data_IF_887357490704
#
_entry.id   IF_887357490704
#
_cell.length_a   1.000
_cell.length_b   1.000
_cell.length_c   1.000
_cell.angle_alpha   90.00
_cell.angle_beta   90.00
_cell.angle_gamma   90.00
#
_symmetry.space_group_name_H-M   'P 1'
#
loop_
_entity.id
_entity.type
_entity.pdbx_description
1 polymer ?
#
# COMPACT_ATOMS: atom_id res chain seq x y z
N UNK A 1 -18.97 -7.88 -16.18
CA UNK A 1 -19.85 -8.97 -16.46
C UNK A 1 -20.02 -8.45 -17.80
N UNK A 2 -19.95 -8.72 -19.01
CA UNK A 2 -20.63 -8.76 -20.06
C UNK A 2 -22.11 -9.18 -20.12
N UNK A 3 -22.98 -8.65 -21.39
CA UNK A 3 -24.21 -9.57 -21.60
C UNK A 3 -23.76 -11.33 -21.84
N UNK A 4 -22.52 -11.80 -21.62
CA UNK A 4 -22.39 -13.49 -21.87
C UNK A 4 -22.11 -13.90 -20.44
N UNK A 5 -22.25 -12.97 -19.52
CA UNK A 5 -21.36 -13.28 -18.53
C UNK A 5 -20.05 -13.70 -18.02
N UNK A 6 -19.27 -13.32 -19.49
CA UNK A 6 -17.61 -13.12 -18.95
C UNK A 6 -16.65 -12.14 -18.28
N UNK A 7 -16.24 -12.79 -17.11
CA UNK A 7 -15.22 -11.93 -16.69
C UNK A 7 -14.35 -10.82 -17.47
N UNK A 8 -14.54 -9.80 -17.31
CA UNK A 8 -13.18 -8.78 -18.63
C UNK A 8 -12.54 -8.65 -17.38
N UNK A 9 -11.27 -9.31 -17.63
CA UNK A 9 -9.95 -8.76 -17.00
C UNK A 9 -9.05 -7.93 -17.59
N UNK A 10 -9.72 -6.78 -17.74
CA UNK A 10 -9.13 -5.29 -18.39
C UNK A 10 -9.90 -4.13 -17.91
N UNK A 11 -9.23 -3.34 -17.57
CA UNK A 11 -9.74 -2.03 -17.09
C UNK A 11 -10.03 -1.12 -18.38
N UNK A 12 -11.07 -0.58 -18.19
CA UNK A 12 -12.20 0.44 -18.88
C UNK A 12 -10.97 1.71 -19.68
N UNK A 13 -10.21 2.06 -18.75
CA UNK A 13 -9.14 2.83 -19.03
C UNK A 13 -7.49 2.49 -19.04
N UNK A 14 -7.58 1.37 -19.64
CA UNK A 14 -6.38 0.33 -19.64
C UNK A 14 -4.86 1.16 -19.76
N UNK A 15 -5.24 2.40 -20.69
CA UNK A 15 -4.02 2.78 -21.08
C UNK A 15 -3.63 3.72 -20.32
N UNK A 16 -4.82 4.51 -19.19
CA UNK A 16 -4.21 4.92 -18.07
C UNK A 16 -3.59 5.06 -17.40
N UNK A 17 -4.14 3.64 -16.73
CA UNK A 17 -3.36 2.77 -15.62
C UNK A 17 -2.40 2.19 -15.91
N UNK A 18 -1.98 1.51 -17.47
CA UNK A 18 -0.79 1.38 -17.62
C UNK A 18 0.41 2.59 -17.26
N UNK A 19 0.09 3.60 -18.18
CA UNK A 19 0.94 5.19 -17.90
C UNK A 19 1.31 5.03 -16.35
N UNK A 20 0.11 5.16 -15.89
CA UNK A 20 0.24 5.53 -14.22
C UNK A 20 1.51 4.10 -13.90
N UNK A 21 1.52 2.79 -13.97
CA UNK A 21 2.12 2.27 -13.44
C UNK A 21 3.16 2.27 -13.91
N UNK A 22 3.95 2.95 -15.22
CA UNK A 22 5.21 2.89 -15.68
C UNK A 22 5.70 4.37 -15.04
N UNK A 23 4.83 5.19 -14.67
CA UNK A 23 5.27 5.99 -13.48
C UNK A 23 5.75 5.57 -12.54
N UNK A 24 5.04 5.22 -11.74
CA UNK A 24 4.85 4.57 -10.95
C UNK A 24 6.46 3.80 -10.92
N UNK A 25 7.11 2.85 -11.15
CA UNK A 25 7.98 2.07 -12.08
C UNK A 25 8.83 2.77 -12.53
N UNK A 26 9.31 3.86 -12.83
CA UNK A 26 10.50 4.91 -13.58
C UNK A 26 10.92 4.48 -14.47
N UNK A 27 9.98 3.91 -15.65
CA UNK A 27 10.41 3.65 -17.24
C UNK A 27 9.79 4.68 -17.64
N UNK A 28 9.46 5.47 -17.42
CA UNK A 28 9.24 6.57 -18.46
C UNK A 28 10.62 7.55 -18.64
N UNK A 29 10.78 8.19 -19.17
CA UNK A 29 12.14 8.65 -19.43
C UNK A 29 12.29 10.06 -18.36
N UNK A 30 11.12 10.90 -18.31
CA UNK A 30 10.94 11.83 -16.90
C UNK A 30 10.92 11.39 -15.95
N UNK A 31 11.83 11.86 -14.82
CA UNK A 31 12.00 11.39 -13.80
C UNK A 31 10.88 12.35 -13.02
N UNK A 32 10.08 11.59 -12.05
CA UNK A 32 9.51 12.54 -11.23
C UNK A 32 9.11 11.88 -10.06
N UNK A 33 8.18 12.85 -8.97
CA UNK A 33 8.40 12.42 -7.57
C UNK A 33 7.14 11.01 -7.46
N UNK A 34 6.34 10.42 -8.54
CA UNK A 34 6.24 9.61 -8.57
C UNK A 34 6.61 8.14 -9.12
N UNK A 35 7.71 8.42 -9.59
CA UNK A 35 8.85 7.25 -9.80
C UNK A 35 9.19 6.42 -8.43
N UNK A 36 8.79 6.52 -8.03
CA UNK A 36 9.00 6.30 -6.39
C UNK A 36 10.19 4.49 -6.28
N UNK A 37 9.55 3.90 -6.88
CA UNK A 37 10.51 2.77 -7.46
C UNK A 37 11.55 2.57 -7.79
N UNK A 38 11.69 3.75 -8.22
CA UNK A 38 13.53 4.35 -8.90
C UNK A 38 14.37 4.97 -7.82
N UNK A 39 13.63 5.44 -6.78
CA UNK A 39 14.75 6.07 -5.69
C UNK A 39 15.36 5.20 -5.16
N UNK A 40 16.95 5.70 -4.72
CA UNK A 40 18.36 5.08 -4.41
C UNK A 40 17.89 4.01 -2.82
N UNK A 41 16.85 4.70 -2.08
CA UNK A 41 16.66 3.70 -1.01
C UNK A 41 15.56 2.70 -0.96
N UNK A 42 14.73 2.82 -2.21
CA UNK A 42 14.20 1.34 -2.63
C UNK A 42 14.89 0.58 -3.10
N UNK A 43 15.63 0.89 -3.95
CA UNK A 43 16.57 0.12 -5.03
C UNK A 43 17.66 -0.34 -3.65
N UNK A 44 18.00 0.55 -2.68
CA UNK A 44 18.65 -0.44 -1.36
C UNK A 44 17.66 -1.66 -0.78
N UNK A 45 16.40 -1.65 -1.11
CA UNK A 45 15.58 -2.76 -0.92
C UNK A 45 15.46 -2.10 0.93
N UNK A 46 15.32 -1.06 1.16
CA UNK A 46 14.97 -0.96 2.76
C UNK A 46 13.74 -0.08 2.68
N UNK A 47 13.03 -0.19 1.48
CA UNK A 47 11.25 0.11 1.47
C UNK A 47 10.80 -0.54 -0.24
N UNK A 48 9.43 -0.53 -0.37
CA UNK A 48 8.97 -1.11 -0.87
C UNK A 48 9.35 -2.65 -1.36
N UNK A 49 9.52 -3.65 -0.08
CA UNK A 49 9.30 -4.65 -0.08
C UNK A 49 8.44 -5.81 -0.49
N UNK A 50 7.38 -4.93 -0.09
CA UNK A 50 6.26 -5.83 -0.06
C UNK A 50 4.85 -5.06 0.15
N UNK A 51 4.71 -4.55 -0.89
CA UNK A 51 3.70 -3.93 -1.36
C UNK A 51 2.32 -4.36 -1.27
N UNK A 52 1.04 -3.72 -0.71
CA UNK A 52 -0.19 -3.61 -0.99
C UNK A 52 -0.61 -2.90 -1.51
N UNK A 53 -1.63 -3.41 -2.67
CA UNK A 53 -2.40 -2.45 -3.10
C UNK A 53 -3.99 -3.23 -3.05
N UNK A 54 -4.59 -1.37 -2.59
CA UNK A 54 -5.79 -1.77 -2.28
C UNK A 54 -6.73 -1.00 -3.20
N UNK A 55 -7.87 -1.84 -3.91
CA UNK A 55 -8.69 -1.71 -5.04
C UNK A 55 -9.94 -1.55 -4.48
N UNK A 56 -10.83 -0.69 -5.87
CA UNK A 56 -12.05 -0.86 -5.32
C UNK A 56 -13.09 -2.28 -5.54
N UNK A 57 -12.51 -3.07 -6.63
CA UNK A 57 -13.18 -3.77 -6.78
C UNK A 57 -12.56 -5.23 -6.93
N UNK A 58 -12.33 -6.65 -6.88
CA UNK A 58 -12.33 -8.08 -7.52
C UNK A 58 -11.80 -8.12 -8.50
N UNK A 59 -12.55 -7.58 -9.11
CA UNK A 59 -12.21 -7.59 -10.99
C UNK A 59 -11.04 -6.76 -11.28
N UNK A 60 -10.50 -5.41 -10.51
CA UNK A 60 -9.83 -5.13 -11.03
C UNK A 60 -8.52 -5.44 -10.01
N UNK A 61 -8.52 -6.32 -9.40
CA UNK A 61 -7.44 -7.10 -8.64
C UNK A 61 -6.73 -7.83 -9.50
N UNK A 62 -7.65 -8.58 -10.40
CA UNK A 62 -7.52 -9.51 -11.64
C UNK A 62 -6.82 -8.88 -12.71
N UNK A 63 -7.31 -7.82 -13.33
CA UNK A 63 -7.17 -6.22 -14.33
C UNK A 63 -5.89 -6.41 -13.57
N UNK A 64 -5.57 -5.73 -12.67
CA UNK A 64 -4.13 -5.29 -12.12
C UNK A 64 -2.81 -6.51 -12.17
N UNK A 65 -3.14 -7.53 -11.86
CA UNK A 65 -2.55 -8.65 -12.32
C UNK A 65 -2.12 -8.93 -13.47
N UNK A 66 -3.11 -9.19 -14.49
CA UNK A 66 -2.77 -9.62 -15.94
C UNK A 66 -2.18 -8.16 -16.40
N UNK A 67 -2.39 -6.91 -16.17
CA UNK A 67 -1.77 -5.48 -16.66
C UNK A 67 -0.06 -5.68 -16.27
N UNK A 68 0.25 -6.22 -15.30
CA UNK A 68 1.53 -5.86 -14.64
C UNK A 68 2.16 -7.06 -15.43
N UNK A 69 1.56 -8.41 -15.61
CA UNK A 69 2.41 -9.74 -16.43
C UNK A 69 2.50 -9.72 -17.47
N UNK A 70 1.63 -9.36 -18.34
CA UNK A 70 1.70 -8.91 -19.67
C UNK A 70 2.62 -7.88 -20.28
N UNK A 71 2.95 -6.84 -19.71
CA UNK A 71 4.17 -5.66 -19.99
C UNK A 71 5.56 -5.60 -18.85
N UNK A 72 6.30 -5.68 -20.06
CA UNK A 72 7.82 -5.64 -19.47
C UNK A 72 7.95 -4.30 -18.28
N UNK A 73 8.37 -4.53 -17.16
CA UNK A 73 8.42 -2.82 -16.12
C UNK A 73 9.95 -3.23 -15.70
N UNK A 74 10.82 -1.87 -15.52
CA UNK A 74 12.08 -1.97 -14.95
C UNK A 74 11.93 -2.51 -13.77
N UNK A 75 10.67 -2.09 -12.55
CA UNK A 75 10.98 -3.24 -11.18
C UNK A 75 9.87 -3.83 -11.43
N UNK A 76 8.48 -3.50 -11.69
CA UNK A 76 7.46 -3.97 -11.20
C UNK A 76 7.52 -5.43 -11.47
N UNK A 77 8.22 -6.04 -12.87
CA UNK A 77 8.01 -7.11 -13.28
C UNK A 77 9.11 -7.89 -12.33
N UNK A 78 9.67 -7.20 -11.32
CA UNK A 78 10.90 -8.12 -10.47
C UNK A 78 9.86 -8.61 -9.57
N UNK A 79 8.35 -8.06 -9.24
CA UNK A 79 7.63 -8.85 -8.08
C UNK A 79 6.82 -9.89 -8.17
N UNK A 80 7.00 -10.58 -7.21
CA UNK A 80 5.46 -12.12 -6.92
C UNK A 80 4.65 -11.27 -6.86
N UNK A 81 3.16 -11.25 -7.53
CA UNK A 81 2.00 -11.03 -6.90
C UNK A 81 1.08 -12.18 -6.52
N UNK A 82 0.23 -11.21 -5.70
CA UNK A 82 -0.24 -12.55 -4.38
C UNK A 82 -1.70 -11.74 -4.49
N UNK A 83 -2.13 -11.51 -5.38
CA UNK A 83 -4.06 -11.70 -5.50
C UNK A 83 -5.02 -12.53 -4.63
N UNK A 84 -5.15 -11.57 -3.30
CA UNK A 84 -5.74 -12.59 -2.42
C UNK A 84 -7.23 -12.07 -2.62
N UNK A 85 -7.65 -11.25 -3.14
CA UNK A 85 -9.23 -10.64 -3.22
C UNK A 85 -9.39 -11.10 -4.92
N UNK A 86 -8.89 -11.27 -5.96
CA UNK A 86 -9.52 -11.70 -7.47
C UNK A 86 -10.53 -12.88 -7.34
N UNK A 87 -10.62 -13.05 -8.26
CA UNK A 87 -12.56 -13.43 -8.56
C UNK A 87 -12.33 -15.25 -8.47
N UNK A 88 -10.95 -15.80 -8.98
CA UNK A 88 -10.50 -17.04 -9.07
C UNK A 88 -9.50 -17.31 -8.16
N UNK A 89 -9.10 -16.80 -7.63
CA UNK A 89 -7.86 -16.72 -6.42
C UNK A 89 -8.14 -16.84 -4.83
N UNK A 90 -9.89 -16.89 -4.89
CA UNK A 90 -10.50 -16.53 -3.43
C UNK A 90 -9.59 -18.12 -2.22
N UNK A 91 -9.93 -19.19 -2.97
CA UNK A 91 -9.78 -20.10 -2.67
C UNK A 91 -8.26 -20.77 -2.32
N UNK A 92 -6.67 -19.99 -2.69
CA UNK A 92 -5.56 -19.84 -2.87
C UNK A 92 -4.95 -19.15 -1.28
N UNK A 93 -6.09 -18.24 -0.70
CA UNK A 93 -5.73 -17.43 0.22
C UNK A 93 -6.59 -17.23 0.94
N UNK A 94 -7.03 -18.70 2.24
CA UNK A 94 -7.77 -18.46 2.93
C UNK A 94 -8.47 -17.86 4.26
N UNK A 95 -6.83 -17.05 4.30
CA UNK A 95 -6.22 -16.48 5.65
C UNK A 95 -5.31 -15.43 5.93
N UNK A 96 -5.26 -15.04 6.45
CA UNK A 96 -3.76 -14.01 7.14
C UNK A 96 -3.08 -15.14 6.81
N UNK A 97 -2.68 -16.13 7.96
CA UNK A 97 -1.49 -16.62 7.71
C UNK A 97 -0.97 -17.50 6.52
N UNK A 98 -1.85 -17.71 5.62
CA UNK A 98 -1.72 -18.43 4.28
C UNK A 98 -0.69 -17.05 3.53
N UNK A 99 -1.21 -15.95 3.61
CA UNK A 99 -0.36 -14.93 2.79
C UNK A 99 0.64 -14.71 3.27
N UNK A 100 0.71 -14.77 4.75
CA UNK A 100 2.50 -14.57 5.37
C UNK A 100 3.10 -15.48 5.09
N UNK A 101 2.63 -16.71 4.93
CA UNK A 101 3.15 -17.57 4.67
C UNK A 101 3.86 -17.61 3.21
N UNK A 102 3.21 -17.13 2.49
CA UNK A 102 3.53 -16.77 0.63
C UNK A 102 4.49 -16.07 0.86
N UNK A 103 4.43 -14.24 1.64
CA UNK A 103 5.72 -13.26 1.70
C UNK A 103 6.50 -14.03 2.73
N UNK A 104 6.93 -14.51 3.46
CA UNK A 104 8.12 -15.06 3.82
C UNK A 104 8.65 -15.95 3.09
N UNK A 105 8.04 -17.28 2.25
CA UNK A 105 8.78 -17.49 1.39
C UNK A 105 9.15 -16.54 0.57
N UNK A 106 8.53 -16.06 -0.35
CA UNK A 106 9.43 -15.38 -1.04
C UNK A 106 10.12 -14.10 -0.63
N UNK A 107 10.49 -13.70 0.81
CA UNK A 107 11.12 -13.41 1.53
C UNK A 107 12.87 -13.92 1.58
N UNK A 108 12.72 -15.01 1.88
CA UNK A 108 13.59 -16.30 1.86
C UNK A 108 14.15 -16.35 0.34
N UNK A 109 13.79 -15.87 -0.36
CA UNK A 109 14.18 -16.25 -1.95
C UNK A 109 14.37 -14.88 -2.36
N UNK A 110 14.62 -14.07 -1.71
CA UNK A 110 15.02 -12.46 -1.88
C UNK A 110 13.82 -11.74 -2.76
N UNK A 111 13.20 -12.80 -2.78
CA UNK A 111 12.34 -12.09 -3.84
C UNK A 111 10.69 -11.00 -3.31
N UNK A 112 10.57 -9.61 -4.05
CA UNK A 112 9.72 -8.42 -3.58
C UNK A 112 8.02 -9.38 -3.81
N UNK A 113 7.18 -8.53 -3.07
CA UNK A 113 5.86 -9.20 -3.59
C UNK A 113 4.98 -7.69 -3.52
N UNK A 114 3.94 -7.82 -4.83
CA UNK A 114 3.13 -7.26 -4.45
C UNK A 114 1.61 -8.01 -4.51
N UNK A 115 0.95 -7.40 -3.29
CA UNK A 115 -0.78 -7.87 -2.66
C UNK A 115 -1.72 -7.29 -3.26
N UNK A 116 -2.29 -7.86 -3.57
CA UNK A 116 -3.86 -7.05 -4.94
C UNK A 116 -4.79 -7.66 -3.57
N UNK A 117 -5.70 -6.28 -3.32
CA UNK A 117 -6.43 -6.59 -2.30
C UNK A 117 -7.74 -5.30 -2.43
N UNK A 118 -9.12 -5.79 -2.16
CA UNK A 118 -10.58 -4.92 -2.02
C UNK A 118 -9.82 -4.19 -0.53
N UNK A 119 -10.81 -4.62 0.28
CA UNK A 119 -10.77 -4.54 1.93
C UNK A 119 -10.44 -5.77 2.67
N UNK A 120 -10.16 -6.78 2.01
CA UNK A 120 -9.74 -8.32 2.70
C UNK A 120 -8.60 -8.21 3.50
N UNK A 121 -8.25 -8.42 4.50
CA UNK A 121 -6.95 -8.68 5.31
C UNK A 121 -6.70 -6.90 6.03
N UNK A 122 -7.43 -6.29 5.51
CA UNK A 122 -7.52 -4.62 6.19
C UNK A 122 -8.16 -4.72 7.65
N UNK A 123 -9.20 -5.57 7.84
CA UNK A 123 -9.62 -5.51 8.95
C UNK A 123 -9.86 -6.60 9.33
N UNK A 124 -9.33 -6.75 11.34
CA UNK A 124 -9.23 -7.79 11.87
C UNK A 124 -7.84 -8.85 11.54
N UNK A 125 -7.33 -8.42 10.76
CA UNK A 125 -5.97 -9.69 10.87
C UNK A 125 -4.73 -8.15 10.33
N UNK A 126 -3.63 -8.72 10.73
CA UNK A 126 -2.17 -8.06 10.46
C UNK A 126 -1.23 -8.78 9.36
N UNK A 127 -1.16 -8.01 8.55
CA UNK A 127 0.46 -8.81 7.64
C UNK A 127 1.34 -7.47 7.91
N UNK A 128 2.32 -8.55 8.59
CA UNK A 128 3.44 -7.24 9.58
C UNK A 128 4.43 -6.79 8.36
N UNK A 129 5.03 -8.28 7.60
CA UNK A 129 5.43 -7.41 6.16
C UNK A 129 5.24 -6.56 5.18
N UNK A 130 4.24 -6.27 5.08
CA UNK A 130 3.98 -5.14 4.12
C UNK A 130 4.14 -3.67 4.94
N UNK A 131 5.28 -3.21 3.76
CA UNK A 131 5.98 -1.64 4.24
C UNK A 131 5.21 -0.93 3.09
N UNK A 132 4.74 -1.24 2.52
CA UNK A 132 4.13 -0.36 1.36
C UNK A 132 2.80 -0.15 1.02
N UNK A 133 1.67 0.71 1.05
CA UNK A 133 0.71 0.83 0.70
C UNK A 133 0.66 1.45 -0.67
N UNK A 134 -0.04 1.44 -1.50
CA UNK A 134 -0.68 1.47 -2.69
C UNK A 134 -2.15 1.83 -2.59
N UNK A 135 -3.11 2.90 -1.92
CA UNK A 135 -4.21 3.24 -2.35
C UNK A 135 -5.22 3.81 -3.35
N UNK A 136 -5.20 2.65 -3.86
CA UNK A 136 -6.15 3.07 -5.60
C UNK A 136 -7.73 2.80 -5.52
N UNK A 137 -8.19 2.72 -4.45
CA UNK A 137 -9.89 2.63 -4.06
C UNK A 137 -10.09 4.03 -3.84
N UNK A 138 -11.12 4.74 -3.87
CA UNK A 138 -11.86 5.84 -3.59
C UNK A 138 -12.72 5.40 -2.28
N UNK A 139 -12.82 6.17 -1.25
CA UNK A 139 -13.87 6.13 -0.25
C UNK A 139 -14.01 7.56 0.96
N UNK A 140 -15.36 7.41 0.87
CA UNK A 140 -16.26 8.67 1.70
C UNK A 140 -15.70 8.38 3.53
N UNK A 141 -15.30 7.15 3.73
CA UNK A 141 -15.00 6.69 5.07
C UNK A 141 -13.45 6.88 5.39
N UNK A 142 -13.83 7.61 6.71
CA UNK A 142 -12.13 8.47 7.31
C UNK A 142 -12.06 6.97 8.08
N UNK A 143 -13.09 6.22 8.95
CA UNK A 143 -12.44 5.05 9.43
C UNK A 143 -11.58 3.77 8.97
N UNK A 144 -12.82 3.86 7.60
CA UNK A 144 -11.47 2.54 6.87
C UNK A 144 -10.28 2.93 6.04
N UNK A 145 -10.12 4.20 5.76
CA UNK A 145 -8.80 4.76 5.66
C UNK A 145 -7.81 4.76 6.47
N UNK A 146 -8.55 5.41 7.89
CA UNK A 146 -7.38 5.03 9.06
C UNK A 146 -6.79 3.68 9.45
N UNK A 147 -8.55 2.36 9.27
CA UNK A 147 -8.01 1.41 9.11
C UNK A 147 -7.16 0.71 9.06
N UNK A 148 -7.09 1.01 7.04
CA UNK A 148 -5.84 0.31 6.50
C UNK A 148 -4.33 0.82 6.68
N UNK A 149 -4.11 2.63 6.83
CA UNK A 149 -3.23 2.96 7.97
C UNK A 149 -2.49 2.71 8.85
N UNK A 150 -3.12 2.28 9.61
CA UNK A 150 -2.37 1.32 10.84
C UNK A 150 -2.40 -0.30 10.99
N UNK A 151 -2.70 -0.92 9.81
CA UNK A 151 -2.11 -2.39 9.34
C UNK A 151 -0.91 -1.94 8.78
N UNK A 152 -0.75 -0.94 7.93
CA UNK A 152 0.68 -0.55 7.38
C UNK A 152 1.85 -0.33 8.21
N UNK A 153 1.84 0.13 10.04
CA UNK A 153 2.42 1.12 10.62
C UNK A 153 2.39 -0.23 11.83
N UNK A 154 2.54 -1.44 11.77
CA UNK A 154 2.62 -2.41 12.42
C UNK A 154 3.92 -2.72 12.28
N UNK A 155 4.64 -3.03 13.51
CA UNK A 155 6.28 -3.06 13.64
C UNK A 155 6.50 -4.58 13.10
N UNK A 156 7.36 -4.72 12.25
CA UNK A 156 7.94 -6.09 11.91
C UNK A 156 8.86 -6.56 12.02
N UNK A 157 8.91 -7.21 13.47
CA UNK A 157 10.25 -7.67 14.29
C UNK A 157 11.03 -8.87 13.45
N UNK A 158 12.12 -9.36 13.66
CA UNK A 158 13.00 -10.09 13.14
C UNK A 158 13.45 -10.79 14.79
N UNK A 159 13.85 -12.16 15.35
CA UNK A 159 14.36 -12.04 16.20
C UNK A 159 16.01 -13.19 15.67
N UNK A 160 16.81 -12.55 15.79
CA UNK A 160 18.40 -13.23 14.96
C UNK A 160 19.16 -13.89 16.45
N UNK A 161 20.11 -14.48 16.61
CA UNK A 161 20.83 -15.16 17.30
C UNK A 161 21.89 -15.02 17.13
N UNK A 162 22.56 -14.07 17.71
CA UNK A 162 24.46 -14.16 17.39
C UNK A 162 25.06 -15.34 17.87
N UNK A 163 26.14 -15.32 17.43
CA UNK A 163 27.20 -16.74 17.47
C UNK A 163 27.72 -16.69 19.17
N UNK A 164 27.68 -15.39 20.26
CA UNK A 164 27.81 -15.53 21.40
C UNK A 164 26.50 -16.05 22.23
N UNK A 165 25.31 -16.20 21.33
CA UNK A 165 24.44 -16.88 22.20
C UNK A 165 22.91 -15.51 22.85
N UNK A 166 23.45 -14.05 22.14
CA UNK A 166 22.84 -13.46 22.49
C UNK A 166 21.32 -13.42 21.43
N UNK A 167 20.16 -12.59 21.87
CA UNK A 167 19.44 -12.57 21.18
C UNK A 167 18.64 -10.95 20.55
N UNK A 168 19.45 -10.75 19.63
CA UNK A 168 19.01 -9.55 19.08
C UNK A 168 17.81 -9.24 18.16
N UNK A 169 16.42 -8.50 18.47
CA UNK A 169 15.86 -7.92 17.65
C UNK A 169 15.70 -6.94 17.19
N UNK A 170 15.41 -6.94 15.63
CA UNK A 170 15.63 -6.09 14.38
C UNK A 170 14.22 -6.31 14.01
N UNK A 171 14.04 -4.74 14.08
CA UNK A 171 12.30 -3.93 13.22
C UNK A 171 13.42 -4.07 11.88
N UNK A 172 12.68 -4.97 11.00
CA UNK A 172 12.70 -5.19 9.85
C UNK A 172 12.57 -3.95 8.51
N UNK A 173 11.12 -3.26 9.21
CA UNK A 173 10.14 -2.11 8.59
C UNK A 173 10.41 -0.92 9.81
N UNK A 174 11.36 -0.18 9.65
CA UNK A 174 11.70 1.12 10.47
C UNK A 174 10.58 2.26 9.61
N UNK A 175 10.19 2.12 8.52
CA UNK A 175 9.72 3.05 7.81
C UNK A 175 8.41 2.59 7.09
N UNK A 176 7.40 3.03 6.73
CA UNK A 176 6.48 2.52 5.84
C UNK A 176 5.99 3.79 4.96
N UNK A 177 5.55 3.84 3.49
CA UNK A 177 5.20 4.68 2.81
C UNK A 177 3.82 4.33 2.57
N UNK A 178 3.05 5.25 2.30
CA UNK A 178 1.54 4.80 1.54
C UNK A 178 1.59 6.22 0.54
N UNK A 179 1.55 5.64 -0.40
CA UNK A 179 0.76 6.64 -1.48
C UNK A 179 -0.53 6.99 -2.00
N UNK A 180 -1.00 7.73 -1.88
CA UNK A 180 -2.39 7.80 -2.15
C UNK A 180 -2.87 9.29 -3.16
N UNK A 181 -3.14 8.57 -4.29
CA UNK A 181 -3.38 9.19 -5.61
C UNK A 181 -4.95 10.59 -5.74
N UNK A 182 -5.39 10.73 -4.45
CA UNK A 182 -6.37 11.57 -4.41
C UNK A 182 -6.07 12.69 -3.09
N UNK A 183 -5.18 13.80 -3.30
CA UNK A 183 -4.60 15.02 -3.09
C UNK A 183 -5.60 15.08 -1.87
N UNK A 184 -7.00 15.48 -2.34
CA UNK A 184 -8.27 15.88 -1.58
C UNK A 184 -8.46 14.93 -0.52
N UNK A 185 -8.08 13.88 -0.37
CA UNK A 185 -8.30 13.04 0.38
C UNK A 185 -7.88 13.20 1.54
N UNK A 186 -6.27 13.47 1.34
CA UNK A 186 -5.35 13.79 2.51
C UNK A 186 -5.78 14.70 2.99
N UNK A 187 -6.37 15.95 2.82
CA UNK A 187 -6.56 17.34 2.99
C UNK A 187 -8.22 17.14 3.91
N UNK A 188 -8.99 16.46 3.57
CA UNK A 188 -10.61 16.11 4.09
C UNK A 188 -10.01 15.37 5.66
N UNK A 189 -9.35 14.18 5.63
CA UNK A 189 -8.95 13.54 6.49
C UNK A 189 -8.07 14.51 7.28
N UNK A 190 -7.49 14.99 7.36
CA UNK A 190 -6.62 15.76 8.15
C UNK A 190 -7.49 16.83 8.83
N UNK A 191 -8.45 17.48 7.96
CA UNK A 191 -9.74 18.07 8.71
C UNK A 191 -10.82 17.65 9.36
N UNK A 192 -10.97 16.40 8.79
CA UNK A 192 -11.78 15.54 9.73
C UNK A 192 -11.48 15.30 11.26
N UNK A 193 -10.12 14.82 11.43
CA UNK A 193 -9.41 14.66 12.64
C UNK A 193 -9.60 15.53 13.58
N UNK A 194 -8.76 17.12 13.00
CA UNK A 194 -8.72 17.97 13.70
C UNK A 194 -9.94 18.81 14.00
N UNK A 195 -11.07 18.85 13.24
CA UNK A 195 -12.67 18.32 14.07
C UNK A 195 -12.71 17.97 14.81
N UNK A 196 -12.42 16.54 15.20
CA UNK A 196 -12.61 15.96 16.30
C UNK A 196 -11.96 15.80 17.21
N UNK A 197 -10.70 16.66 17.15
CA UNK A 197 -9.94 16.85 18.54
C UNK A 197 -10.45 18.10 18.78
N UNK A 198 -10.97 19.28 18.06
CA UNK A 198 -11.21 20.60 18.39
C UNK A 198 -12.52 20.57 19.31
N UNK A 199 -13.22 19.79 19.33
CA UNK A 199 -15.40 19.73 20.08
C UNK A 199 -14.67 19.28 21.25
N UNK A 200 -13.36 18.41 21.50
CA UNK A 200 -13.06 17.72 22.79
C UNK A 200 -12.49 19.01 23.69
N UNK A 201 -11.72 19.92 23.10
CA UNK A 201 -10.56 21.09 23.56
C UNK A 201 -11.02 21.91 23.84
N UNK A 202 -12.13 22.87 23.59
CA UNK A 202 -12.17 24.87 23.90
C UNK A 202 -12.78 25.41 22.98
N UNK A 203 -13.42 26.24 23.33
CA UNK A 203 -13.92 27.59 23.01
C UNK A 203 -12.73 28.84 22.27
N UNK A 204 -11.65 28.40 22.33
CA UNK A 204 -10.66 29.14 21.71
C UNK A 204 -9.66 28.88 20.58
N UNK A 205 -10.60 29.46 19.57
CA UNK A 205 -10.36 30.02 18.18
C UNK A 205 -9.42 29.12 17.23
N UNK A 206 -9.47 29.22 15.99
CA UNK A 206 -8.79 28.81 14.94
C UNK A 206 -6.78 28.01 15.19
N UNK A 207 -6.39 29.16 15.92
CA UNK A 207 -4.85 29.09 15.97
C UNK A 207 -4.53 27.46 16.53
N UNK A 208 -5.07 26.81 17.69
CA UNK A 208 -4.76 25.68 17.28
C UNK A 208 -4.90 24.62 16.51
N UNK A 209 -5.91 24.67 15.61
CA UNK A 209 -6.21 23.77 15.10
C UNK A 209 -5.36 24.10 13.48
N UNK A 210 -4.93 25.57 13.37
CA UNK A 210 -3.80 25.48 12.34
C UNK A 210 -2.76 24.94 12.93
N UNK A 211 -1.94 24.81 13.89
CA UNK A 211 -1.05 24.44 14.34
C UNK A 211 -1.16 22.63 14.78
N UNK A 212 -2.06 22.31 14.65
CA UNK A 212 -2.06 20.63 14.56
C UNK A 212 -2.09 20.53 12.75
N UNK A 213 -3.04 21.09 12.40
CA UNK A 213 -2.81 21.00 10.61
C UNK A 213 -1.19 21.13 10.29
N UNK A 214 -0.44 21.83 10.50
CA UNK A 214 0.54 22.48 10.44
C UNK A 214 1.63 21.32 11.12
N UNK A 215 1.91 20.57 12.28
CA UNK A 215 2.39 19.10 12.53
C UNK A 215 2.05 17.89 12.41
N UNK A 216 0.73 17.77 11.73
CA UNK A 216 0.22 17.15 10.86
C UNK A 216 0.94 16.86 9.56
N UNK A 217 0.97 17.86 8.58
CA UNK A 217 1.77 17.94 7.27
C UNK A 217 3.38 17.94 7.49
N UNK A 218 4.14 18.38 8.60
CA UNK A 218 5.51 17.75 9.01
C UNK A 218 5.74 16.06 9.05
N UNK A 219 4.77 15.74 9.73
CA UNK A 219 5.16 14.08 9.48
C UNK A 219 4.46 13.39 8.55
N UNK A 220 3.34 13.78 8.10
CA UNK A 220 2.80 13.63 6.43
C UNK A 220 2.96 14.55 5.66
N UNK A 221 3.84 14.84 5.01
CA UNK A 221 4.22 16.03 3.89
C UNK A 221 3.38 15.67 2.85
N UNK A 222 2.41 16.20 2.58
CA UNK A 222 1.49 16.42 1.02
C UNK A 222 2.51 16.71 -0.28
N UNK A 223 3.31 15.48 -0.72
CA UNK A 223 3.44 16.04 -2.28
C UNK A 223 2.48 16.39 -3.61
N UNK A 224 2.31 17.51 -4.20
CA UNK A 224 1.30 17.78 -4.68
C UNK A 224 2.33 17.69 -6.25
#
# INVERSE_FOLDING_TARGET
IDKENKLHKKFKYEKEILDLLKVIDGSEEDANLLSFLDYDKIKEGKMCRHIVCVLPYRASCDALEELIKSHDFKHLSNYEIINISGVENEKNFKDTQAVQAKIKKCESENIKTITLTVNRMLTGSTVHEWDTMLYLKDTSSPQEYDQAIFRLQNQYIKVFKEPSGDVVKFNMKPQTLLVDFNPNRMFQMQEHKSQIYNVNTESNGNSKLEDRIRKELEISPIVV
#
